data_IF_644669282633
#
_entry.id   IF_644669282633
#
_cell.length_a   1.000
_cell.length_b   1.000
_cell.length_c   1.000
_cell.angle_alpha   90.00
_cell.angle_beta   90.00
_cell.angle_gamma   90.00
#
_symmetry.space_group_name_H-M   'P 1'
#
loop_
_entity.id
_entity.type
_entity.pdbx_description
1 polymer ?
#
# COMPACT_ATOMS: atom_id res chain seq x y z
N UNK A 1 7.88 6.52 -11.57
CA UNK A 1 7.75 5.05 -11.99
C UNK A 1 9.01 4.84 -12.38
N UNK A 2 9.83 3.38 -11.39
CA UNK A 2 10.39 2.74 -11.86
C UNK A 2 10.52 1.62 -12.22
N UNK A 3 11.27 1.51 -13.62
CA UNK A 3 11.25 0.05 -14.73
C UNK A 3 12.26 -0.85 -14.27
N UNK A 4 12.19 -2.14 -14.04
CA UNK A 4 13.16 -3.34 -13.90
C UNK A 4 12.98 -4.36 -14.60
N UNK A 5 13.88 -4.50 -15.68
CA UNK A 5 14.56 -6.04 -16.42
C UNK A 5 13.99 -6.97 -15.95
N UNK A 6 13.98 -8.08 -16.06
CA UNK A 6 13.78 -9.63 -16.11
C UNK A 6 14.86 -9.69 -14.72
N UNK A 7 16.42 -9.07 -15.54
CA UNK A 7 17.95 -9.54 -15.22
C UNK A 7 18.07 -8.68 -13.82
N UNK A 8 17.15 -7.56 -13.38
CA UNK A 8 17.25 -6.73 -12.26
C UNK A 8 16.40 -7.35 -11.30
N UNK A 9 14.69 -7.93 -11.86
CA UNK A 9 14.16 -8.32 -10.84
C UNK A 9 14.26 -9.85 -10.48
N UNK A 10 14.98 -10.67 -10.73
CA UNK A 10 14.86 -12.16 -11.11
C UNK A 10 15.66 -12.07 -9.71
N UNK A 11 16.98 -11.48 -9.58
CA UNK A 11 17.62 -11.76 -8.51
C UNK A 11 17.83 -11.04 -7.64
N UNK A 12 16.53 -10.21 -7.13
CA UNK A 12 16.29 -9.04 -6.18
C UNK A 12 15.57 -9.61 -5.00
N UNK A 13 16.05 -9.45 -3.87
CA UNK A 13 15.80 -9.85 -2.85
C UNK A 13 14.47 -9.94 -2.05
N UNK A 14 13.61 -8.72 -2.41
CA UNK A 14 12.46 -8.10 -2.45
C UNK A 14 11.56 -9.06 -3.39
N UNK A 15 11.86 -9.83 -4.04
CA UNK A 15 10.86 -10.25 -5.24
C UNK A 15 9.55 -11.54 -4.95
N UNK A 16 9.69 -11.91 -3.30
CA UNK A 16 9.31 -12.49 -2.73
C UNK A 16 7.53 -11.33 -2.14
N UNK A 17 8.13 -10.23 -2.33
CA UNK A 17 6.78 -9.34 -1.88
C UNK A 17 6.09 -8.97 -2.90
N UNK A 18 6.86 -8.60 -4.24
CA UNK A 18 6.36 -8.52 -5.23
C UNK A 18 4.59 -9.27 -6.33
N UNK A 19 3.64 -8.67 -6.32
CA UNK A 19 2.44 -9.16 -7.20
C UNK A 19 3.00 -10.10 -8.06
N UNK A 20 2.44 -11.29 -8.71
CA UNK A 20 2.50 -12.10 -9.62
C UNK A 20 2.56 -11.70 -10.66
N UNK A 21 3.51 -11.84 -11.56
CA UNK A 21 3.35 -11.22 -13.19
C UNK A 21 4.19 -12.42 -14.03
N UNK A 22 3.56 -12.97 -15.17
CA UNK A 22 3.75 -13.23 -15.87
C UNK A 22 5.13 -12.76 -16.90
N UNK A 23 5.12 -11.74 -17.20
CA UNK A 23 6.44 -10.78 -17.74
C UNK A 23 8.00 -11.34 -18.09
N UNK A 24 7.87 -11.30 -16.09
CA UNK A 24 9.07 -11.12 -15.73
C UNK A 24 9.43 -9.97 -15.37
N UNK A 25 9.29 -8.90 -15.97
CA UNK A 25 9.57 -7.66 -16.03
C UNK A 25 8.71 -6.64 -14.63
N UNK A 26 8.91 -5.74 -14.46
CA UNK A 26 8.08 -5.02 -12.96
C UNK A 26 8.57 -3.83 -12.95
N UNK A 27 7.42 -2.72 -12.78
CA UNK A 27 7.22 -1.76 -12.88
C UNK A 27 6.50 -1.26 -10.81
N UNK A 28 7.36 -0.06 -10.61
CA UNK A 28 7.21 0.02 -9.47
C UNK A 28 6.41 1.76 -10.09
N UNK A 29 5.22 1.91 -8.93
CA UNK A 29 4.53 2.82 -9.01
C UNK A 29 5.30 3.75 -7.81
N UNK A 30 4.95 4.85 -7.65
CA UNK A 30 5.58 5.51 -6.66
C UNK A 30 4.49 6.91 -6.79
N UNK A 31 3.59 7.51 -5.33
CA UNK A 31 2.71 8.42 -5.62
C UNK A 31 3.75 9.36 -5.35
N UNK A 32 2.73 10.69 -6.13
CA UNK A 32 3.10 12.05 -5.09
C UNK A 32 3.85 12.56 -4.24
N UNK A 33 4.81 13.01 -3.80
CA UNK A 33 5.08 13.04 -2.49
C UNK A 33 4.12 14.01 -1.64
N UNK A 34 3.07 14.80 -1.90
CA UNK A 34 2.58 15.25 -1.73
C UNK A 34 1.27 14.21 -1.12
N UNK A 35 0.93 13.47 -2.09
CA UNK A 35 -0.30 11.95 -1.83
C UNK A 35 0.40 11.00 -0.60
N UNK A 36 1.68 11.07 -0.70
CA UNK A 36 2.52 9.98 0.22
C UNK A 36 2.11 10.67 1.66
N UNK A 37 2.77 12.29 1.84
CA UNK A 37 2.50 12.76 2.92
C UNK A 37 1.43 12.65 3.73
N UNK A 38 0.30 13.05 2.80
CA UNK A 38 -1.33 13.02 3.12
C UNK A 38 -1.52 11.47 3.66
N UNK A 39 -1.15 10.30 2.63
CA UNK A 39 -1.37 9.30 3.44
C UNK A 39 -0.81 8.88 4.61
N UNK A 40 0.52 9.38 4.63
CA UNK A 40 1.16 8.76 6.40
C UNK A 40 0.28 9.30 7.24
N UNK A 41 0.09 10.81 7.16
CA UNK A 41 -0.68 11.71 8.41
C UNK A 41 -1.98 10.64 8.73
N UNK A 42 -2.79 10.63 7.81
CA UNK A 42 -3.96 10.07 7.83
C UNK A 42 -3.80 8.31 8.07
N UNK A 43 -2.72 7.69 7.90
CA UNK A 43 -2.28 6.46 8.82
C UNK A 43 -2.22 6.19 10.01
N UNK A 44 -1.45 7.77 10.45
CA UNK A 44 -0.42 7.63 11.80
C UNK A 44 -2.22 8.28 12.69
N UNK A 45 -3.22 9.17 12.29
CA UNK A 45 -4.16 9.16 12.67
C UNK A 45 -4.87 8.24 13.20
N UNK A 46 -5.14 7.11 11.77
CA UNK A 46 -5.83 6.01 11.87
C UNK A 46 -5.63 5.30 13.47
N UNK A 47 -4.65 5.05 13.87
CA UNK A 47 -3.58 3.80 14.37
C UNK A 47 -3.92 5.05 15.76
N UNK A 48 -4.48 5.67 16.58
CA UNK A 48 -5.41 6.20 17.60
C UNK A 48 -6.08 5.40 18.17
N UNK A 49 -6.64 5.63 19.40
CA UNK A 49 -7.72 5.25 19.65
C UNK A 49 -9.39 5.60 19.58
N UNK A 50 -8.79 7.02 19.44
CA UNK A 50 -10.01 7.70 19.39
C UNK A 50 -10.49 7.57 18.06
N UNK A 51 -9.58 7.55 16.74
CA UNK A 51 -10.51 7.53 15.35
C UNK A 51 -10.83 6.22 14.97
N UNK A 52 -10.25 4.93 15.27
CA UNK A 52 -10.51 3.69 16.05
C UNK A 52 -12.08 3.31 16.65
N UNK A 53 -12.43 4.59 17.59
CA UNK A 53 -13.66 4.34 18.46
C UNK A 53 -14.74 5.08 17.39
N UNK A 54 -14.10 6.49 16.71
CA UNK A 54 -15.16 6.83 15.91
C UNK A 54 -15.76 5.98 14.88
N UNK A 55 -14.37 5.42 13.93
CA UNK A 55 -14.39 4.14 13.03
C UNK A 55 -15.39 3.56 13.36
N UNK A 56 -15.21 2.71 14.73
CA UNK A 56 -15.55 1.52 14.83
C UNK A 56 -17.49 1.52 15.17
N UNK A 57 -18.19 2.86 15.15
CA UNK A 57 -19.72 3.12 15.03
C UNK A 57 -20.03 2.85 13.33
N UNK A 58 -18.97 3.44 12.33
CA UNK A 58 -19.38 3.25 10.77
C UNK A 58 -19.07 1.70 10.29
N UNK A 59 -18.32 1.11 11.14
CA UNK A 59 -17.92 -0.50 10.51
C UNK A 59 -18.60 -1.06 10.87
N UNK A 60 -19.64 -0.99 12.12
CA UNK A 60 -20.73 -1.73 12.62
C UNK A 60 -21.94 -1.25 11.63
N UNK A 61 -21.81 -0.69 10.61
CA UNK A 61 -23.12 -0.72 9.64
C UNK A 61 -22.76 -1.69 8.62
N UNK A 62 -21.74 -1.82 8.07
CA UNK A 62 -21.24 -2.62 7.16
C UNK A 62 -20.90 -4.22 7.25
N UNK A 63 -21.12 -4.69 8.92
CA UNK A 63 -20.67 -5.97 8.93
C UNK A 63 -21.73 -6.33 9.36
N UNK A 64 -23.32 -5.99 9.47
CA UNK A 64 -25.01 -6.33 9.29
C UNK A 64 -25.45 -6.44 8.17
N UNK A 65 -24.76 -6.54 6.68
CA UNK A 65 -25.46 -7.05 5.71
C UNK A 65 -25.22 -8.52 4.60
#
# INVERSE_FOLDING_TARGET
MARFTKSQCQPCPARTQCTTSRESTRTVGFPPRELRDLQFRVRTEQQTPEWKTRYAVCSGVERHC
#
